data_IF_064006700253
#
_entry.id   IF_064006700253
#
_cell.length_a   1.000
_cell.length_b   1.000
_cell.length_c   1.000
_cell.angle_alpha   90.00
_cell.angle_beta   90.00
_cell.angle_gamma   90.00
#
_symmetry.space_group_name_H-M   'P 1'
#
loop_
_entity.id
_entity.type
_entity.pdbx_description
1 polymer ?
#
# COMPACT_ATOMS: atom_id res chain seq x y z
N UNK A 1 24.00 -25.04 6.25
CA UNK A 1 23.32 -24.63 5.68
C UNK A 1 23.18 -25.23 4.71
N UNK A 2 23.54 -26.95 4.28
CA UNK A 2 23.36 -27.94 3.01
C UNK A 2 23.32 -28.59 3.94
N UNK A 3 21.81 -29.11 4.71
CA UNK A 3 21.53 -30.29 5.61
C UNK A 3 20.42 -30.85 4.91
N UNK A 4 19.86 -32.01 4.51
CA UNK A 4 18.75 -32.48 4.04
C UNK A 4 17.66 -32.53 5.10
N UNK A 5 18.46 -32.88 6.06
CA UNK A 5 17.18 -32.50 7.25
C UNK A 5 17.05 -31.29 7.77
N UNK A 6 15.98 -30.88 7.63
CA UNK A 6 15.30 -29.49 7.90
C UNK A 6 15.46 -28.87 8.94
N UNK A 7 15.08 -30.09 10.03
CA UNK A 7 15.18 -29.71 11.89
C UNK A 7 17.05 -29.41 12.47
N UNK A 8 17.91 -30.00 11.35
CA UNK A 8 19.44 -30.09 11.14
C UNK A 8 19.80 -28.60 10.87
N UNK A 9 18.86 -28.12 10.10
CA UNK A 9 19.67 -26.84 9.77
C UNK A 9 19.61 -25.75 10.38
N UNK A 10 21.39 -24.74 10.24
CA UNK A 10 21.39 -23.75 11.47
C UNK A 10 20.37 -23.23 11.30
N UNK A 11 19.72 -22.56 12.21
CA UNK A 11 18.61 -21.14 12.48
C UNK A 11 18.86 -19.68 11.75
N UNK A 12 18.55 -18.82 11.30
CA UNK A 12 18.65 -17.24 11.24
C UNK A 12 19.19 -16.72 11.64
N UNK A 13 19.16 -17.03 13.22
CA UNK A 13 19.86 -16.48 14.53
C UNK A 13 21.32 -16.93 14.81
N UNK A 14 21.38 -18.52 14.33
CA UNK A 14 22.46 -18.47 14.87
C UNK A 14 23.70 -18.45 13.35
N UNK A 15 22.80 -18.44 11.99
CA UNK A 15 23.47 -18.03 11.10
C UNK A 15 24.06 -16.84 10.98
N UNK A 16 23.43 -15.83 11.61
CA UNK A 16 23.96 -14.34 11.81
C UNK A 16 25.04 -14.16 12.66
N UNK A 17 25.02 -15.02 13.54
CA UNK A 17 26.54 -15.15 14.57
C UNK A 17 27.69 -15.68 13.59
N UNK A 18 26.90 -16.37 13.01
CA UNK A 18 28.97 -17.17 12.09
C UNK A 18 29.82 -15.80 11.79
N UNK A 19 30.98 -16.68 12.28
CA UNK A 19 32.47 -15.96 12.17
C UNK A 19 32.59 -15.46 10.33
N UNK A 20 31.88 -15.74 9.41
CA UNK A 20 31.70 -14.79 8.04
C UNK A 20 31.17 -14.22 8.28
N UNK A 21 30.02 -13.71 9.26
CA UNK A 21 29.44 -12.54 8.68
C UNK A 21 29.59 -11.43 10.19
N UNK A 22 30.74 -12.17 10.81
CA UNK A 22 31.26 -10.89 12.77
C UNK A 22 31.63 -9.49 11.95
N UNK A 23 31.65 -9.27 11.35
CA UNK A 23 32.19 -7.80 10.66
C UNK A 23 30.65 -6.97 10.77
N UNK A 24 29.63 -7.85 10.24
CA UNK A 24 28.09 -7.20 9.83
C UNK A 24 27.32 -7.75 10.85
N UNK A 25 27.50 -8.33 11.96
CA UNK A 25 26.36 -8.69 12.98
C UNK A 25 26.41 -7.80 13.48
N UNK A 26 24.68 -6.68 13.78
CA UNK A 26 24.53 -6.02 14.37
C UNK A 26 23.16 -6.14 14.90
N UNK A 27 23.27 -6.99 16.29
CA UNK A 27 21.94 -7.50 17.10
C UNK A 27 20.79 -6.53 16.99
N UNK A 28 21.36 -4.86 17.39
CA UNK A 28 20.27 -3.85 17.23
C UNK A 28 20.00 -3.34 15.92
N UNK A 29 20.34 -3.56 15.10
CA UNK A 29 19.89 -3.20 13.46
C UNK A 29 19.00 -4.96 13.06
N UNK A 30 18.63 -6.07 13.81
CA UNK A 30 18.39 -7.17 13.33
C UNK A 30 16.95 -7.47 13.62
N UNK A 31 15.96 -6.20 13.55
CA UNK A 31 14.35 -7.10 14.35
C UNK A 31 13.86 -8.08 13.67
N UNK A 32 13.28 -9.02 14.76
CA UNK A 32 12.51 -9.90 14.27
C UNK A 32 11.10 -9.06 14.37
N UNK A 33 9.78 -9.91 13.27
CA UNK A 33 8.80 -9.16 13.36
C UNK A 33 7.91 -9.66 14.53
N UNK A 34 6.97 -8.37 15.37
CA UNK A 34 6.01 -8.04 16.49
C UNK A 34 5.15 -9.38 16.23
N UNK A 35 4.87 -9.48 14.97
CA UNK A 35 3.61 -10.25 14.25
C UNK A 35 3.89 -11.38 13.51
N UNK A 36 3.78 -12.88 13.59
CA UNK A 36 3.70 -14.20 12.85
C UNK A 36 3.17 -13.67 11.28
N UNK A 37 3.78 -13.44 10.30
CA UNK A 37 3.34 -13.15 8.71
C UNK A 37 2.24 -14.67 8.78
N UNK A 38 1.43 -14.37 8.68
CA UNK A 38 0.57 -15.98 8.29
C UNK A 38 -0.35 -15.30 7.31
N UNK A 39 -1.05 -16.25 6.54
CA UNK A 39 -2.28 -16.67 5.62
C UNK A 39 -3.91 -16.05 6.40
N UNK A 40 -4.46 -15.15 6.40
CA UNK A 40 -5.72 -14.75 6.91
C UNK A 40 -6.54 -15.50 6.38
N UNK A 41 -7.60 -15.67 7.24
CA UNK A 41 -8.78 -16.39 6.82
C UNK A 41 -9.53 -16.46 5.88
N UNK A 42 -9.64 -15.05 5.29
CA UNK A 42 -9.79 -14.65 4.02
C UNK A 42 -9.36 -15.43 2.90
N UNK A 43 -7.99 -14.92 2.88
CA UNK A 43 -6.99 -15.72 1.93
C UNK A 43 -7.25 -17.39 2.05
N UNK A 44 -7.52 -17.68 3.01
CA UNK A 44 -7.31 -19.28 3.18
C UNK A 44 -8.95 -19.93 2.40
N UNK A 45 -9.94 -19.41 2.59
CA UNK A 45 -10.98 -19.35 2.06
C UNK A 45 -11.17 -18.85 0.78
N UNK A 46 -10.02 -18.03 -0.15
CA UNK A 46 -10.43 -18.01 -1.42
C UNK A 46 -10.04 -19.22 -2.37
N UNK A 47 -11.12 -19.74 -2.71
CA UNK A 47 -11.02 -20.47 -3.95
C UNK A 47 -11.09 -19.48 -5.78
N UNK A 48 -11.87 -18.67 -6.23
CA UNK A 48 -12.27 -18.28 -6.98
C UNK A 48 -11.08 -17.33 -7.68
N UNK A 49 -11.21 -16.75 -8.87
CA UNK A 49 -10.31 -15.43 -8.97
C UNK A 49 -10.86 -13.95 -8.59
N UNK A 50 -12.24 -14.43 -8.65
CA UNK A 50 -13.16 -13.07 -8.24
C UNK A 50 -13.23 -12.96 -6.80
N UNK A 51 -12.69 -13.72 -5.80
CA UNK A 51 -12.57 -13.42 -4.07
C UNK A 51 -11.23 -13.17 -4.22
N UNK A 52 -10.24 -13.40 -5.11
CA UNK A 52 -8.28 -13.00 -4.95
C UNK A 52 -8.67 -11.52 -5.85
N UNK A 53 -9.11 -11.31 -6.69
CA UNK A 53 -9.27 -10.14 -6.97
C UNK A 53 -10.31 -9.12 -6.04
N UNK A 54 -10.98 -9.19 -5.53
CA UNK A 54 -11.69 -8.64 -4.25
C UNK A 54 -10.60 -8.26 -3.25
N UNK A 55 -10.36 -9.47 -2.30
CA UNK A 55 -8.94 -9.15 -1.59
C UNK A 55 -8.10 -8.39 -1.80
N UNK A 56 -7.40 -8.49 -3.16
CA UNK A 56 -6.50 -7.75 -3.59
C UNK A 56 -6.88 -6.37 -3.62
N UNK A 57 -8.29 -5.77 -4.25
CA UNK A 57 -8.70 -4.46 -4.51
C UNK A 57 -8.59 -3.52 -3.01
N UNK A 58 -9.14 -4.41 -2.03
CA UNK A 58 -9.50 -4.19 -1.29
C UNK A 58 -8.45 -3.96 -0.10
N UNK A 59 -7.05 -4.72 0.05
CA UNK A 59 -5.67 -4.21 0.00
C UNK A 59 -4.98 -2.84 -0.50
N UNK A 60 -5.27 -2.75 -1.79
CA UNK A 60 -5.12 -1.63 -2.16
C UNK A 60 -5.72 -0.59 -1.72
N UNK A 61 -7.18 -0.64 -1.49
CA UNK A 61 -7.66 0.45 -0.67
C UNK A 61 -6.95 0.66 0.64
N UNK A 62 -6.76 -0.34 1.58
CA UNK A 62 -6.61 -0.21 2.34
C UNK A 62 -4.87 0.48 2.78
N UNK A 63 -4.38 -0.05 1.99
CA UNK A 63 -2.83 1.08 1.50
C UNK A 63 -2.98 2.08 1.25
N UNK A 64 -3.66 2.73 0.57
CA UNK A 64 -4.26 3.70 -0.30
C UNK A 64 -4.63 4.96 1.31
N UNK A 65 -5.53 4.16 1.97
CA UNK A 65 -5.57 4.83 3.11
C UNK A 65 -4.92 5.33 4.23
N UNK A 66 -3.70 4.14 4.59
CA UNK A 66 -2.98 4.13 5.34
C UNK A 66 -1.95 5.23 5.43
N UNK A 67 -1.90 6.58 4.87
CA UNK A 67 -1.02 7.54 4.56
C UNK A 67 0.24 6.88 3.84
N UNK A 68 1.09 5.64 3.78
CA UNK A 68 2.05 4.92 2.88
C UNK A 68 2.53 5.83 2.22
N UNK A 69 1.25 6.07 1.02
CA UNK A 69 1.49 6.37 -0.38
C UNK A 69 2.49 7.68 0.00
N UNK A 70 2.58 8.56 1.18
CA UNK A 70 3.35 9.87 1.01
C UNK A 70 4.72 9.63 1.04
N UNK A 71 5.71 8.43 0.67
CA UNK A 71 6.95 8.25 0.80
C UNK A 71 7.48 7.89 -0.48
N UNK A 72 6.25 7.47 -1.38
CA UNK A 72 7.25 6.87 -2.85
C UNK A 72 7.12 8.22 -3.87
N UNK A 73 6.37 9.33 -4.12
CA UNK A 73 6.09 10.04 -5.09
C UNK A 73 7.29 10.95 -4.97
N UNK A 74 8.15 10.66 -4.50
CA UNK A 74 9.24 11.68 -4.95
C UNK A 74 10.29 11.95 -5.79
N UNK A 75 10.29 10.73 -6.61
CA UNK A 75 11.20 10.84 -7.85
C UNK A 75 10.40 10.41 -9.46
N UNK A 76 9.37 10.78 -9.73
CA UNK A 76 9.04 10.70 -10.99
C UNK A 76 7.47 12.01 -11.54
N UNK A 77 8.26 13.08 -11.41
CA UNK A 77 7.29 14.23 -11.99
C UNK A 77 8.43 14.50 -13.35
N UNK A 78 8.23 13.30 -14.29
CA UNK A 78 9.46 14.18 -15.63
C UNK A 78 8.22 13.28 -16.72
N UNK A 79 7.00 13.35 -16.74
CA UNK A 79 6.30 12.98 -17.91
C UNK A 79 5.07 14.22 -18.49
N UNK A 80 5.49 15.08 -18.90
CA UNK A 80 5.12 16.48 -19.98
C UNK A 80 3.88 15.52 -21.20
N UNK A 81 3.16 16.15 -21.52
CA UNK A 81 2.81 15.88 -22.63
C UNK A 81 1.63 14.55 -22.78
N UNK A 82 0.30 15.32 -23.29
CA UNK A 82 -0.22 15.94 -23.96
C UNK A 82 -1.99 16.65 -24.00
N UNK A 83 -2.27 17.68 -24.08
CA UNK A 83 -3.68 18.28 -24.38
C UNK A 83 -4.36 17.95 -24.98
N UNK A 84 -5.70 17.67 -24.47
CA UNK A 84 -6.42 17.12 -25.53
C UNK A 84 -8.04 17.49 -24.45
N UNK A 85 -8.54 18.68 -25.18
CA UNK A 85 -9.99 19.28 -25.38
C UNK A 85 -10.75 18.89 -23.73
N UNK A 86 -11.16 19.46 -22.78
CA UNK A 86 -12.53 20.05 -22.10
C UNK A 86 -12.54 21.52 -22.08
N UNK A 87 -12.81 22.37 -22.99
CA UNK A 87 -13.42 23.44 -22.82
C UNK A 87 -15.06 23.41 -22.81
N UNK A 88 -15.47 23.31 -22.04
CA UNK A 88 -16.90 24.12 -21.75
C UNK A 88 -16.88 24.97 -20.68
N UNK A 89 -16.96 26.51 -21.04
CA UNK A 89 -16.92 27.63 -20.10
C UNK A 89 -18.41 28.18 -20.57
N UNK A 90 -19.42 27.57 -19.79
CA UNK A 90 -20.56 28.64 -19.46
C UNK A 90 -20.41 29.54 -18.49
N UNK A 91 -20.26 30.66 -18.55
CA UNK A 91 -20.16 32.13 -17.67
C UNK A 91 -21.60 32.20 -16.87
N UNK A 92 -21.26 32.70 -15.72
CA UNK A 92 -22.31 33.83 -14.72
C UNK A 92 -23.24 34.30 -15.06
N UNK A 93 -24.47 34.00 -15.04
CA UNK A 93 -25.39 34.99 -14.97
C UNK A 93 -26.24 35.19 -13.24
N UNK A 94 -25.75 35.89 -12.68
CA UNK A 94 -26.65 36.27 -11.27
C UNK A 94 -28.23 36.21 -11.70
N UNK A 95 -28.98 35.68 -10.49
CA UNK A 95 -30.10 36.14 -10.39
C UNK A 95 -30.25 35.96 -9.06
N UNK A 96 -29.89 36.61 -8.00
CA UNK A 96 -30.98 37.14 -6.60
C UNK A 96 -32.05 36.87 -6.91
N UNK A 97 -32.67 36.32 -6.09
CA UNK A 97 -34.52 36.38 -6.12
C UNK A 97 -35.05 37.16 -5.15
N UNK A 98 -35.36 38.20 -5.60
CA UNK A 98 -36.23 39.46 -4.88
C UNK A 98 -37.69 38.49 -4.06
N UNK A 99 -37.85 39.66 -3.04
CA UNK A 99 -38.74 38.97 -2.19
C UNK A 99 -40.42 39.00 -2.63
N UNK A 100 -40.87 38.21 -1.92
CA UNK A 100 -42.53 37.97 -2.08
C UNK A 100 -42.86 38.86 -0.98
N UNK A 101 -43.75 39.72 -2.20
CA UNK A 101 -44.26 41.07 -1.36
C UNK A 101 -46.11 40.28 -1.70
N UNK A 102 -46.55 40.13 -0.73
CA UNK A 102 -48.04 40.09 -0.21
C UNK A 102 -48.96 41.05 -0.48
N UNK A 103 -50.28 40.78 -0.68
CA UNK A 103 -51.42 41.98 -1.16
C UNK A 103 -51.44 41.95 -2.04
N UNK A 104 -52.86 41.91 -3.00
CA UNK A 104 -54.13 41.66 -2.27
C UNK A 104 -54.92 40.89 -3.12
#
# INVERSE_FOLDING_TARGET
MLVLDPDKRISVDEALRHDYLREYYAPHDEPVADKPVGVDAAEEAAVTIDDWRHLIWQEIQLFQASGRRLSYNSSNENRSLSDSSNGFMMGDESTTPMEESSSF
#
